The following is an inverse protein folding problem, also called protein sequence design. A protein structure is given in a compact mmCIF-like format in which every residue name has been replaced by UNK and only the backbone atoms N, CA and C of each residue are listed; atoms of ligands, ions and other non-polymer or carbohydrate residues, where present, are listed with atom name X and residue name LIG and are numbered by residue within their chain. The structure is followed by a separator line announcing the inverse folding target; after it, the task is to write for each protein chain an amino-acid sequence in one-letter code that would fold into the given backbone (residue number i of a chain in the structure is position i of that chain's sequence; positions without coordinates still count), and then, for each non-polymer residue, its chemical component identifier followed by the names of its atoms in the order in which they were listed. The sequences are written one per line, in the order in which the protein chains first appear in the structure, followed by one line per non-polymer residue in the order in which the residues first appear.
data_IF_143014041862
#
_entry.id   IF_143014041862
#
_cell.length_a   1.000
_cell.length_b   1.000
_cell.length_c   1.000
_cell.angle_alpha   90.00
_cell.angle_beta   90.00
_cell.angle_gamma   90.00
#
_symmetry.space_group_name_H-M   'P 1'
#
loop_
_entity.id
_entity.type
_entity.pdbx_description
1 polymer ?
#
# COMPACT_ATOMS: atom_id res chain seq x y z
N UNK A 1 -5.36 -6.00 -7.98
CA UNK A 1 -4.13 -6.96 -8.63
C UNK A 1 -3.86 -7.20 -9.97
N UNK A 2 -2.94 -7.48 -10.53
CA UNK A 2 -2.51 -8.10 -11.82
C UNK A 2 -2.73 -9.73 -11.51
N UNK A 3 -2.91 -10.40 -12.29
CA UNK A 3 -3.05 -12.00 -12.29
C UNK A 3 -1.81 -12.77 -11.70
N UNK A 4 -0.71 -12.60 -11.51
CA UNK A 4 0.41 -12.85 -10.18
C UNK A 4 0.28 -12.28 -8.99
N UNK A 5 -0.88 -11.81 -8.55
CA UNK A 5 -1.42 -10.76 -7.64
C UNK A 5 -0.64 -9.98 -6.54
N UNK A 6 0.14 -9.18 -8.08
CA UNK A 6 1.10 -7.96 -7.44
C UNK A 6 -0.18 -6.66 -7.61
N UNK A 7 0.56 -5.82 -7.16
CA UNK A 7 -0.04 -4.32 -6.70
C UNK A 7 -0.61 -3.59 -8.41
N UNK A 8 -1.37 -3.77 -8.96
CA UNK A 8 -1.23 -2.81 -10.39
C UNK A 8 -1.91 -1.55 -10.77
N UNK A 9 -2.22 -1.78 -9.20
CA UNK A 9 -2.60 0.37 -8.73
C UNK A 9 -3.61 0.42 -7.49
N UNK A 10 -2.99 1.74 -6.85
CA UNK A 10 -3.72 2.02 -5.82
C UNK A 10 -4.24 3.46 -5.81
N UNK A 11 -5.51 3.81 -4.89
CA UNK A 11 -5.71 4.61 -5.56
C UNK A 11 -6.79 4.86 -4.14
N UNK A 12 -6.59 6.42 -3.49
CA UNK A 12 -7.27 6.98 -1.80
C UNK A 12 -8.45 7.27 -2.81
N UNK A 13 -9.45 6.94 -2.08
CA UNK A 13 -10.88 7.49 -2.31
C UNK A 13 -11.42 8.84 -1.84
N UNK A 14 -11.13 8.23 -0.26
CA UNK A 14 -11.50 9.38 0.64
C UNK A 14 -10.04 9.60 1.55
N UNK A 15 -10.09 11.04 1.50
CA UNK A 15 -9.34 11.56 2.69
C UNK A 15 -9.95 12.56 3.29
N UNK A 16 -9.31 12.69 5.11
CA UNK A 16 -10.23 13.70 5.39
C UNK A 16 -9.63 14.25 6.62
N UNK A 17 -8.20 14.34 6.56
CA UNK A 17 -7.13 14.85 7.44
C UNK A 17 -6.84 16.24 6.35
N UNK A 18 -6.75 17.05 7.60
CA UNK A 18 -5.86 18.31 6.96
C UNK A 18 -4.78 18.73 6.17
N UNK A 19 -3.60 17.32 6.89
CA UNK A 19 -2.26 17.62 6.79
C UNK A 19 -2.34 16.00 5.93
N UNK A 20 -0.80 15.95 4.73
CA UNK A 20 -0.64 14.77 4.40
C UNK A 20 -1.60 14.23 3.54
N UNK A 21 -2.21 14.88 2.22
CA UNK A 21 -3.29 14.33 1.24
C UNK A 21 -2.43 14.43 0.13
N UNK A 22 -0.93 14.46 0.96
CA UNK A 22 0.18 14.06 -0.79
C UNK A 22 0.07 12.19 -0.87
N UNK A 23 -0.12 11.49 0.21
CA UNK A 23 -0.59 10.08 0.35
C UNK A 23 -1.60 10.13 -1.09
N UNK A 24 -2.79 10.36 -1.41
CA UNK A 24 -3.48 10.01 -2.17
C UNK A 24 -3.07 10.58 -3.68
N UNK A 25 -1.77 11.53 -4.01
CA UNK A 25 -1.14 11.55 -4.86
C UNK A 25 -0.63 10.39 -5.93
N UNK A 26 -0.95 9.51 -7.42
CA UNK A 26 -0.93 9.21 -8.29
C UNK A 26 1.49 8.74 -8.28
N UNK A 27 1.85 10.11 -7.79
CA UNK A 27 3.19 9.54 -8.06
C UNK A 27 3.56 9.56 -6.38
N UNK A 28 2.78 9.88 -5.14
CA UNK A 28 3.43 8.48 -4.18
C UNK A 28 3.02 7.52 -4.01
N UNK A 29 1.77 7.01 -4.80
CA UNK A 29 0.80 5.72 -4.51
C UNK A 29 1.82 4.73 -5.79
N UNK A 30 2.34 5.40 -6.45
CA UNK A 30 3.08 4.57 -7.58
C UNK A 30 3.99 3.78 -6.87
N UNK A 31 4.44 4.38 -5.07
CA UNK A 31 5.88 3.12 -4.95
C UNK A 31 5.52 1.73 -4.52
N UNK A 32 3.81 1.78 -4.78
CA UNK A 32 3.30 0.12 -4.25
C UNK A 32 3.29 -0.87 -5.22
N UNK A 33 3.09 0.04 -6.51
CA UNK A 33 2.63 -0.67 -8.40
C UNK A 33 4.08 -1.86 -8.16
N UNK A 34 3.33 -2.98 -8.53
CA UNK A 34 4.14 -4.06 -8.99
C UNK A 34 4.55 -5.00 -7.61
N UNK A 35 4.41 -4.66 -6.63
CA UNK A 35 4.73 -4.84 -4.83
C UNK A 35 3.69 -6.49 -5.03
N UNK A 36 3.99 -7.70 -4.00
CA UNK A 36 3.14 -8.22 -3.61
C UNK A 36 3.46 -8.53 -2.09
N UNK A 37 2.86 -9.53 -1.76
CA UNK A 37 3.18 -10.10 -0.24
C UNK A 37 4.51 -10.38 -0.12
N UNK A 38 4.97 -10.83 -0.78
CA UNK A 38 6.34 -10.80 0.02
C UNK A 38 7.32 -9.63 -0.01
N UNK A 39 7.34 -8.28 -0.60
CA UNK A 39 7.94 -7.10 -0.73
C UNK A 39 7.43 -6.42 0.88
N UNK A 40 8.27 -5.79 1.79
CA UNK A 40 7.87 -5.14 2.42
C UNK A 40 8.29 -3.67 2.16
N UNK A 41 7.47 -3.10 3.14
CA UNK A 41 6.98 -1.55 3.51
C UNK A 41 7.44 -0.78 4.41
N UNK A 42 9.26 -0.67 4.63
CA UNK A 42 9.25 0.25 5.38
C UNK A 42 9.36 1.88 5.58
N UNK A 43 8.91 2.91 6.10
CA UNK A 43 8.50 3.90 6.81
C UNK A 43 9.69 4.55 6.13
N UNK A 44 10.14 5.44 5.26
CA UNK A 44 11.44 6.11 4.98
C UNK A 44 12.62 5.44 4.38
N UNK A 45 12.06 4.03 3.99
CA UNK A 45 13.27 3.44 3.53
C UNK A 45 12.98 2.91 2.07
N UNK A 46 11.69 2.09 1.98
CA UNK A 46 11.22 1.75 1.03
C UNK A 46 9.59 2.52 0.61
N UNK A 47 9.57 3.38 1.96
CA UNK A 47 8.28 4.02 1.00
C UNK A 47 8.72 5.27 1.69
N UNK A 48 8.75 6.59 0.80
CA UNK A 48 8.82 7.91 1.11
C UNK A 48 8.05 8.35 1.92
N UNK A 49 8.98 9.21 2.97
CA UNK A 49 8.20 10.04 4.09
C UNK A 49 7.47 10.97 3.45
N UNK A 50 6.51 11.63 3.64
CA UNK A 50 6.18 13.16 3.67
C UNK A 50 6.25 14.23 4.90
N UNK A 51 6.37 15.02 4.60
CA UNK A 51 6.66 16.40 5.81
C UNK A 51 5.66 16.27 6.34
N UNK A 52 5.57 16.08 7.42
CA UNK A 52 4.45 16.56 8.74
C UNK A 52 3.11 15.63 8.22
N UNK A 53 3.42 14.57 7.75
CA UNK A 53 2.03 13.20 7.65
C UNK A 53 2.84 12.20 7.64
N UNK A 54 3.69 11.89 8.33
CA UNK A 54 4.77 10.80 9.87
C UNK A 54 3.43 9.22 9.82
N UNK A 55 2.24 10.17 10.47
CA UNK A 55 0.93 9.45 10.67
C UNK A 55 0.41 8.77 9.33
N UNK A 56 -0.33 9.59 8.81
CA UNK A 56 -0.41 9.41 6.93
C UNK A 56 -0.15 8.09 6.61
N UNK A 57 1.15 8.60 6.69
CA UNK A 57 1.95 7.54 5.83
C UNK A 57 2.24 6.06 6.45
N UNK A 58 2.24 5.93 7.55
CA UNK A 58 2.66 4.63 7.93
C UNK A 58 1.33 4.10 8.39
N UNK A 59 -0.34 4.37 8.19
CA UNK A 59 -0.98 4.25 8.01
C UNK A 59 -1.75 3.63 7.13
N UNK A 60 -1.12 4.22 6.05
CA UNK A 60 -1.30 3.68 4.51
C UNK A 60 -0.29 2.44 4.17
N UNK A 61 0.61 2.72 4.68
CA UNK A 61 1.45 1.46 4.60
C UNK A 61 1.25 0.38 5.89
N UNK A 62 0.09 0.38 6.71
CA UNK A 62 -0.39 -0.67 7.44
C UNK A 62 -1.53 -1.46 6.83
N UNK A 63 -1.92 -0.66 6.04
CA UNK A 63 -3.35 -0.83 5.21
C UNK A 63 -3.19 -1.70 4.16
N UNK A 64 -1.66 -1.21 3.65
CA UNK A 64 -1.52 -2.46 2.18
C UNK A 64 -1.20 -3.54 2.84
N UNK A 65 -0.12 -3.39 3.79
CA UNK A 65 0.86 -4.87 4.21
C UNK A 65 -0.56 -5.71 5.01
N UNK A 66 -1.64 -5.14 5.78
CA UNK A 66 -2.59 -5.65 6.13
C UNK A 66 -3.98 -6.84 4.87
N UNK A 67 -3.59 -5.71 3.85
CA UNK A 67 -4.57 -6.59 2.87
C UNK A 67 -3.53 -7.52 2.19
N UNK A 68 -2.37 -7.06 1.72
CA UNK A 68 -1.29 -8.16 1.41
C UNK A 68 -1.01 -9.46 2.15
N UNK A 69 -1.11 -9.42 3.39
CA UNK A 69 -1.69 -10.44 4.34
C UNK A 69 -2.77 -11.38 4.24
N UNK A 70 -3.62 -10.24 4.08
CA UNK A 70 -5.07 -11.53 3.94
C UNK A 70 -4.91 -11.98 2.16
N UNK A 71 -4.03 -11.63 1.15
CA UNK A 71 -4.24 -12.01 -0.11
C UNK A 71 -3.00 -13.05 0.35
N UNK A 72 -2.28 -13.09 0.88
CA UNK A 72 -1.33 -14.09 1.07
C UNK A 72 -1.95 -15.42 1.82
N UNK A 73 -2.94 -15.62 2.49
CA UNK A 73 -3.62 -16.08 2.84
C UNK A 73 -4.48 -17.16 2.45
N UNK A 74 -5.29 -15.76 1.39
CA UNK A 74 -6.49 -16.66 0.60
C UNK A 74 -6.03 -17.87 -0.37
N UNK A 75 -4.02 -16.98 -1.21
CA UNK A 75 -3.37 -17.55 -2.10
C UNK A 75 -2.94 -18.84 -1.23
N UNK A 76 -2.39 -18.66 -0.27
CA UNK A 76 -1.89 -20.14 0.59
C UNK A 76 -3.23 -21.32 0.29
N UNK A 77 -4.42 -20.95 0.50
CA UNK A 77 -5.57 -21.64 0.77
C UNK A 77 -6.19 -22.15 -0.70
N UNK A 78 -5.25 -22.07 -1.50
CA UNK A 78 -6.09 -22.19 -2.77
C UNK A 78 -7.41 -21.64 -3.25
N UNK A 79 -7.79 -20.66 -2.58
CA UNK A 79 -9.59 -19.90 -2.93
C UNK A 79 -9.26 -18.73 -3.91
N UNK A 80 -8.16 -18.23 -4.32
CA UNK A 80 -8.10 -17.05 -5.39
C UNK A 80 -7.26 -17.42 -6.52
N UNK A 81 -6.85 -18.48 -6.73
CA UNK A 81 -6.08 -19.28 -7.82
C UNK A 81 -7.04 -20.09 -8.28
#
# INVERSE_FOLDING_TARGET
LDKNLKIKKSKILIYREDYGGEIASKRWLRQFTGKSWTDKFIYSKDVSAISGATISVKSMINAVENFMSSIKILDKKNIIR
#
